data_IF_309792489466
#
_entry.id   IF_309792489466
#
_cell.length_a   1.000
_cell.length_b   1.000
_cell.length_c   1.000
_cell.angle_alpha   90.00
_cell.angle_beta   90.00
_cell.angle_gamma   90.00
#
_symmetry.space_group_name_H-M   'P 1'
#
loop_
_entity.id
_entity.type
_entity.pdbx_description
1 polymer ?
#
# COMPACT_ATOMS: atom_id res chain seq x y z
N UNK A 1 -2.99 -5.55 28.32
CA UNK A 1 -3.43 -4.43 27.45
C UNK A 1 -2.73 -5.03 26.37
N UNK A 2 -3.54 -5.75 25.14
CA UNK A 2 -3.21 -6.58 24.62
C UNK A 2 -2.78 -5.77 23.18
N UNK A 3 -1.92 -5.49 22.52
CA UNK A 3 -1.98 -4.78 21.13
C UNK A 3 -1.73 -5.82 19.79
N UNK A 4 -2.27 -6.84 19.66
CA UNK A 4 -1.93 -7.71 18.66
C UNK A 4 -1.93 -7.13 16.88
N UNK A 5 -0.32 -6.14 16.89
CA UNK A 5 -0.31 -5.64 15.39
C UNK A 5 -0.39 -6.75 14.90
N UNK A 6 -1.30 -7.45 14.03
CA UNK A 6 -1.12 -8.39 12.83
C UNK A 6 -0.44 -7.48 11.41
N UNK A 7 0.80 -7.30 11.66
CA UNK A 7 1.67 -6.66 10.99
C UNK A 7 2.14 -7.75 9.17
N UNK A 8 1.46 -7.12 8.08
CA UNK A 8 1.68 -8.50 7.23
C UNK A 8 2.67 -7.23 6.03
N UNK A 9 3.98 -7.76 5.88
CA UNK A 9 4.49 -7.54 5.07
C UNK A 9 4.80 -8.35 3.53
N UNK A 10 5.07 -7.72 3.07
CA UNK A 10 4.98 -8.03 1.53
C UNK A 10 6.29 -7.87 0.72
N UNK A 11 7.13 -8.41 0.50
CA UNK A 11 8.60 -7.90 0.26
C UNK A 11 8.45 -8.31 -1.69
N UNK A 12 8.58 -7.06 -2.76
CA UNK A 12 9.06 -7.23 -3.49
C UNK A 12 10.29 -7.70 -4.20
N UNK A 13 11.39 -8.28 -3.80
CA UNK A 13 12.86 -8.66 -4.05
C UNK A 13 13.18 -7.56 -5.01
N UNK A 14 13.12 -6.54 -4.26
CA UNK A 14 14.05 -5.31 -5.04
C UNK A 14 13.23 -4.65 -6.54
N UNK A 15 11.96 -5.16 -6.98
CA UNK A 15 10.90 -4.99 -7.94
C UNK A 15 11.60 -3.01 -8.54
N UNK A 16 12.64 -2.40 -9.46
CA UNK A 16 12.63 -1.85 -9.52
C UNK A 16 11.51 -0.63 -10.40
N UNK A 17 10.90 0.25 -9.87
CA UNK A 17 9.95 0.90 -9.79
C UNK A 17 10.25 2.48 -10.22
N UNK A 18 9.49 3.02 -11.49
CA UNK A 18 10.09 4.48 -11.59
C UNK A 18 8.58 5.18 -12.20
N UNK A 19 8.32 6.22 -11.99
CA UNK A 19 7.03 7.27 -12.70
C UNK A 19 6.11 6.51 -11.46
N UNK A 20 4.59 6.80 -12.16
CA UNK A 20 3.57 6.85 -11.80
C UNK A 20 3.45 5.31 -10.90
N UNK A 21 3.30 4.89 -10.06
CA UNK A 21 2.67 3.48 -9.11
C UNK A 21 1.54 3.19 -8.85
N UNK A 22 0.94 2.51 -9.24
CA UNK A 22 -0.79 2.24 -8.65
C UNK A 22 -0.55 0.56 -7.85
N UNK A 23 -0.97 0.69 -6.52
CA UNK A 23 -1.09 -0.53 -5.71
C UNK A 23 -2.13 -0.82 -5.89
N UNK A 24 -2.47 -2.14 -6.13
CA UNK A 24 -3.91 -2.52 -5.78
C UNK A 24 -3.96 -3.90 -5.26
N UNK A 25 -4.58 -3.79 -3.70
CA UNK A 25 -4.52 -4.83 -2.86
C UNK A 25 -6.22 -5.48 -2.72
N UNK A 26 -5.94 -6.89 -3.08
CA UNK A 26 -7.42 -7.77 -3.19
C UNK A 26 -7.77 -8.34 -1.93
N UNK A 27 -9.30 -8.80 -1.70
CA UNK A 27 -9.31 -9.71 -0.57
C UNK A 27 -9.38 -10.94 -1.67
N UNK A 28 -9.04 -12.51 -1.20
CA UNK A 28 -9.88 -13.68 -1.79
C UNK A 28 -11.07 -13.94 -0.87
N UNK A 29 -11.97 -13.54 -1.67
CA UNK A 29 -13.41 -14.01 -1.36
C UNK A 29 -13.56 -15.71 -1.27
N UNK A 30 -14.86 -16.54 -0.36
CA UNK A 30 -14.67 -17.60 -0.39
C UNK A 30 -15.27 -18.22 -1.66
N UNK A 31 -15.67 -17.54 -2.99
CA UNK A 31 -16.23 -18.06 -4.17
C UNK A 31 -15.10 -17.57 -5.09
N UNK A 32 -14.13 -17.50 -4.68
CA UNK A 32 -12.72 -17.22 -4.87
C UNK A 32 -12.31 -15.90 -6.41
N UNK A 33 -13.35 -15.35 -6.35
CA UNK A 33 -13.53 -13.74 -6.66
C UNK A 33 -12.27 -12.87 -5.69
N UNK A 34 -12.09 -11.89 -6.83
CA UNK A 34 -11.37 -10.36 -5.81
C UNK A 34 -12.04 -9.53 -5.50
N UNK A 35 -12.55 -9.73 -3.97
CA UNK A 35 -13.02 -7.92 -4.35
C UNK A 35 -11.66 -6.84 -4.09
N UNK A 36 -11.70 -5.59 -4.50
CA UNK A 36 -10.55 -4.81 -4.12
C UNK A 36 -10.65 -4.27 -2.53
N UNK A 37 -9.80 -4.75 -1.81
CA UNK A 37 -9.80 -3.89 -0.46
C UNK A 37 -9.27 -2.89 -0.74
N UNK A 38 -7.84 -2.11 -1.14
CA UNK A 38 -7.64 -0.99 -1.61
C UNK A 38 -6.92 -0.86 -2.44
N UNK A 39 -7.05 0.65 -3.19
CA UNK A 39 -5.81 1.26 -3.62
C UNK A 39 -5.41 2.45 -3.51
N UNK A 40 -3.84 2.67 -4.04
CA UNK A 40 -3.29 3.99 -3.66
C UNK A 40 -2.33 4.35 -5.15
N UNK A 41 -2.34 5.19 -5.31
CA UNK A 41 -1.32 5.80 -6.70
C UNK A 41 -0.36 6.85 -6.02
N UNK A 42 1.22 6.71 -6.87
CA UNK A 42 2.24 7.42 -5.98
C UNK A 42 3.13 7.61 -7.43
N UNK A 43 4.02 8.83 -7.82
CA UNK A 43 4.91 8.77 -8.57
C UNK A 43 6.06 9.21 -7.67
N UNK A 44 7.01 8.55 -8.21
CA UNK A 44 8.43 7.87 -7.65
C UNK A 44 9.30 9.38 -7.74
N UNK A 45 8.27 10.35 -8.45
CA UNK A 45 9.70 11.83 -8.09
C UNK A 45 9.29 12.62 -7.59
N UNK A 46 8.21 12.54 -6.29
CA UNK A 46 7.26 13.37 -5.57
C UNK A 46 8.18 12.68 -4.18
N UNK A 47 9.31 12.02 -4.27
CA UNK A 47 9.98 11.12 -3.20
C UNK A 47 11.56 12.45 -2.69
N UNK A 48 11.29 13.06 -1.70
CA UNK A 48 11.94 14.01 -1.26
C UNK A 48 13.20 12.85 -0.64
N UNK A 49 14.45 12.52 -1.45
CA UNK A 49 15.41 11.64 -0.85
C UNK A 49 16.34 12.75 -0.03
N UNK A 50 16.16 13.68 -0.32
CA UNK A 50 17.37 14.31 0.63
C UNK A 50 17.05 14.15 2.01
N UNK A 51 15.67 14.75 2.03
CA UNK A 51 15.37 14.60 3.78
C UNK A 51 15.48 12.82 4.62
N UNK A 52 16.27 11.69 3.78
CA UNK A 52 15.73 10.52 3.91
C UNK A 52 17.55 10.25 4.44
N UNK A 53 17.55 9.89 5.86
CA UNK A 53 18.64 10.03 6.42
C UNK A 53 19.27 8.38 6.34
N UNK A 54 18.22 7.82 6.30
CA UNK A 54 18.34 6.48 6.05
C UNK A 54 18.57 5.86 4.58
N UNK A 55 19.08 4.41 4.24
CA UNK A 55 18.98 3.99 3.09
C UNK A 55 17.49 3.85 2.32
N UNK A 56 16.99 4.06 3.22
CA UNK A 56 15.51 3.30 2.85
C UNK A 56 14.88 4.76 2.83
N UNK A 57 13.71 4.56 1.65
CA UNK A 57 12.33 6.09 1.75
C UNK A 57 11.35 4.99 2.16
N UNK A 58 10.58 5.35 3.10
CA UNK A 58 9.45 5.11 3.78
C UNK A 58 8.47 6.22 3.39
N UNK A 59 7.14 5.56 2.60
CA UNK A 59 6.03 6.09 1.96
C UNK A 59 4.99 5.81 2.88
N UNK A 60 4.17 6.48 3.57
CA UNK A 60 3.16 6.35 4.30
C UNK A 60 1.70 6.35 4.09
N UNK A 61 0.68 5.79 4.12
CA UNK A 61 -0.39 5.96 3.46
C UNK A 61 -1.54 6.38 4.89
N UNK A 62 -2.44 6.84 5.37
CA UNK A 62 -3.53 6.89 6.47
C UNK A 62 -4.87 6.30 5.64
N UNK A 63 -5.76 5.79 6.43
CA UNK A 63 -6.59 5.25 5.73
C UNK A 63 -7.58 6.32 4.39
N UNK A 64 -7.29 7.43 5.03
CA UNK A 64 -8.21 8.41 4.24
C UNK A 64 -7.67 8.80 2.67
N UNK A 65 -6.15 8.38 2.62
CA UNK A 65 -5.67 8.35 1.75
C UNK A 65 -5.49 7.17 0.61
N UNK A 66 -6.31 6.18 1.12
CA UNK A 66 -6.27 5.00 0.44
C UNK A 66 -8.11 4.96 -0.10
N UNK A 67 -8.14 4.95 -1.99
CA UNK A 67 -8.94 4.84 -2.42
C UNK A 67 -9.64 3.29 -2.12
N UNK A 68 -11.08 3.29 -2.37
CA UNK A 68 -11.51 2.33 -2.10
C UNK A 68 -11.90 1.76 -0.76
N UNK A 69 -11.29 1.44 0.32
CA UNK A 69 -11.27 1.58 1.50
C UNK A 69 -12.37 1.56 2.28
N UNK A 70 -13.36 2.25 2.08
CA UNK A 70 -14.18 2.80 3.00
C UNK A 70 -15.93 2.24 1.82
N UNK A 71 -15.49 1.82 0.47
CA UNK A 71 -16.40 0.87 -0.44
C UNK A 71 -17.18 -0.04 0.44
N UNK A 72 -18.68 0.26 1.60
CA UNK A 72 -19.35 -1.18 1.34
C UNK A 72 -19.59 -1.78 0.59
N UNK A 73 -19.00 -2.86 0.43
CA UNK A 73 -19.55 -4.25 -0.43
C UNK A 73 -20.98 -3.96 0.03
N UNK A 74 -21.47 -3.96 -0.81
CA UNK A 74 -23.57 -4.31 -0.79
C UNK A 74 -24.03 -5.39 -1.44
#
# INVERSE_FOLDING_TARGET
MIHTQNQTTIDLFGLPLRGDILVKCFERTKTSERSPLFRCQFNTCTFDLDACQDSLFTLKFTKQQLDDIYKVVN
#
